data_IF_076523428885
#
_entry.id   IF_076523428885
#
_cell.length_a   1.000
_cell.length_b   1.000
_cell.length_c   1.000
_cell.angle_alpha   90.00
_cell.angle_beta   90.00
_cell.angle_gamma   90.00
#
_symmetry.space_group_name_H-M   'P 1'
#
loop_
_entity.id
_entity.type
_entity.pdbx_description
1 polymer ?
#
# COMPACT_ATOMS: atom_id res chain seq x y z
N UNK A 1 6.72 -4.59 -19.99
CA UNK A 1 5.68 -4.72 -19.30
C UNK A 1 4.87 -3.96 -18.26
N UNK A 2 3.22 -3.53 -18.93
CA UNK A 2 2.72 -2.67 -17.90
C UNK A 2 2.29 -2.98 -16.53
N UNK A 3 2.44 -2.22 -15.61
CA UNK A 3 1.86 -2.40 -14.27
C UNK A 3 0.63 -3.33 -14.63
N UNK A 4 -0.21 -2.84 -15.33
CA UNK A 4 -1.40 -2.97 -15.07
C UNK A 4 -1.86 -4.74 -15.78
N UNK A 5 -0.46 -5.05 -16.10
CA UNK A 5 -0.45 -6.48 -16.72
C UNK A 5 -0.32 -7.88 -15.81
N UNK A 6 -0.01 -6.92 -14.19
CA UNK A 6 0.31 -7.85 -13.12
C UNK A 6 -0.48 -8.51 -12.41
N UNK A 7 -0.85 -9.75 -12.78
CA UNK A 7 -1.84 -10.77 -11.81
C UNK A 7 -1.67 -10.91 -10.41
N UNK A 8 -3.10 -10.65 -10.03
CA UNK A 8 -3.37 -10.36 -8.68
C UNK A 8 -4.29 -11.61 -8.49
N UNK A 9 -4.51 -11.20 -7.50
CA UNK A 9 -5.77 -12.65 -6.78
C UNK A 9 -6.27 -11.83 -5.65
N UNK A 10 -7.83 -11.78 -5.63
CA UNK A 10 -8.83 -10.60 -4.51
C UNK A 10 -8.47 -11.32 -3.17
N UNK A 11 -9.08 -11.06 -2.17
CA UNK A 11 -9.14 -11.38 -1.05
C UNK A 11 -10.18 -12.84 -0.90
N UNK A 12 -11.27 -12.67 -1.92
CA UNK A 12 -11.96 -13.65 -2.33
C UNK A 12 -11.22 -15.02 -2.58
N UNK A 13 -10.06 -14.87 -3.37
CA UNK A 13 -9.83 -16.20 -4.00
C UNK A 13 -9.76 -15.71 -5.45
N UNK A 14 -10.36 -14.88 -6.23
CA UNK A 14 -10.83 -14.09 -7.61
C UNK A 14 -9.33 -14.02 -8.64
N UNK A 15 -8.96 -14.84 -9.36
CA UNK A 15 -7.74 -14.56 -10.41
C UNK A 15 -8.02 -12.74 -10.76
N UNK A 16 -7.27 -11.58 -11.14
CA UNK A 16 -7.65 -10.23 -11.62
C UNK A 16 -6.32 -9.67 -11.84
N UNK A 17 -6.03 -8.51 -12.38
CA UNK A 17 -5.37 -7.96 -12.35
C UNK A 17 -5.16 -6.56 -12.71
N UNK A 18 -3.92 -5.24 -12.36
CA UNK A 18 -4.27 -4.19 -12.04
C UNK A 18 -5.16 -3.76 -13.16
N UNK A 19 -5.45 -3.90 -14.59
CA UNK A 19 -5.95 -3.46 -15.96
C UNK A 19 -7.40 -3.22 -15.03
N UNK A 20 -7.87 -4.14 -14.47
CA UNK A 20 -9.70 -3.37 -13.67
C UNK A 20 -9.15 -2.05 -13.17
N UNK A 21 -7.88 -1.54 -12.84
CA UNK A 21 -8.00 -0.23 -12.43
C UNK A 21 -7.54 0.81 -13.35
N UNK A 22 -7.57 0.25 -14.61
CA UNK A 22 -6.80 1.34 -15.63
C UNK A 22 -7.20 2.69 -15.96
N UNK A 23 -6.90 3.69 -15.75
CA UNK A 23 -7.65 4.78 -15.78
C UNK A 23 -7.74 5.85 -14.99
N UNK A 24 -7.90 5.13 -13.23
CA UNK A 24 -7.56 5.76 -12.32
C UNK A 24 -6.06 6.01 -11.85
N UNK A 25 -6.42 7.00 -10.53
CA UNK A 25 -4.98 7.17 -9.64
C UNK A 25 -4.64 6.13 -8.27
N UNK A 26 -4.13 5.29 -8.07
CA UNK A 26 -4.26 4.64 -7.31
C UNK A 26 -3.20 4.62 -6.26
N UNK A 27 -3.78 4.09 -4.57
CA UNK A 27 -2.84 4.25 -3.72
C UNK A 27 -2.80 2.68 -3.30
N UNK A 28 -1.36 2.22 -3.54
CA UNK A 28 -1.21 0.78 -3.44
C UNK A 28 -0.75 0.98 -1.94
N UNK A 29 -1.40 -0.09 -0.88
CA UNK A 29 -0.74 -0.16 0.55
C UNK A 29 -0.23 -1.46 0.72
N UNK A 30 0.93 -2.10 1.54
CA UNK A 30 0.90 -3.32 2.39
C UNK A 30 0.59 -2.86 3.47
N UNK A 31 -0.76 -3.93 4.09
CA UNK A 31 -0.96 -3.95 4.98
C UNK A 31 -1.29 -5.10 5.94
N UNK A 32 -1.04 -4.50 7.66
CA UNK A 32 -1.43 -5.52 8.21
C UNK A 32 -2.25 -4.90 9.40
N UNK A 33 -3.12 -6.02 9.95
CA UNK A 33 -4.49 -6.20 11.30
C UNK A 33 -3.77 -6.10 12.69
N UNK A 34 -2.53 -6.59 12.89
CA UNK A 34 -1.30 -6.22 14.51
C UNK A 34 -0.63 -5.57 14.47
N UNK A 35 -0.43 -4.12 13.74
CA UNK A 35 0.19 -3.13 13.74
C UNK A 35 0.19 -2.27 14.40
N UNK A 36 0.88 -1.43 14.91
CA UNK A 36 1.03 -0.32 15.60
C UNK A 36 0.55 0.86 14.59
N UNK A 37 0.27 0.82 13.29
CA UNK A 37 0.36 1.53 12.06
C UNK A 37 -1.45 1.08 11.53
N UNK A 38 -2.04 0.30 12.11
CA UNK A 38 -3.42 -0.32 11.50
C UNK A 38 -4.22 0.92 11.63
N UNK A 39 -4.50 1.52 12.41
CA UNK A 39 -5.17 2.82 12.63
C UNK A 39 -5.46 3.57 11.47
N UNK A 40 -3.97 3.37 10.44
CA UNK A 40 -4.57 4.21 9.47
C UNK A 40 -5.32 4.11 8.41
N UNK A 41 -5.74 2.75 8.28
CA UNK A 41 -7.21 2.12 8.06
C UNK A 41 -8.10 3.50 8.10
N UNK A 42 -8.62 3.43 9.19
CA UNK A 42 -9.73 4.62 8.88
C UNK A 42 -9.91 5.81 8.01
N UNK A 43 -7.71 6.51 7.65
CA UNK A 43 -7.81 7.29 7.24
C UNK A 43 -7.83 6.97 5.04
N UNK A 44 -7.04 5.66 5.10
CA UNK A 44 -7.18 5.19 3.78
C UNK A 44 -8.84 5.26 3.82
N UNK A 45 -9.71 4.68 4.23
CA UNK A 45 -11.30 4.59 4.07
C UNK A 45 -11.66 5.86 3.80
N UNK A 46 -11.26 7.02 4.49
CA UNK A 46 -11.67 7.87 4.50
C UNK A 46 -11.23 8.96 3.21
N UNK A 47 -9.77 8.64 2.62
CA UNK A 47 -9.69 8.92 1.13
C UNK A 47 -10.68 8.25 0.05
N UNK A 48 -11.00 6.97 -0.07
CA UNK A 48 -11.67 6.21 -0.50
C UNK A 48 -12.99 7.08 -0.78
N UNK A 49 -13.27 7.14 0.55
CA UNK A 49 -14.75 7.54 0.05
C UNK A 49 -14.92 8.87 -0.57
N UNK A 50 -13.91 10.01 -0.22
CA UNK A 50 -13.52 11.30 -0.86
C UNK A 50 -13.14 11.29 -2.01
N UNK A 51 -12.83 10.43 -2.37
CA UNK A 51 -11.85 10.50 -4.17
C UNK A 51 -12.40 9.58 -5.05
N UNK A 52 -13.12 8.00 -4.38
CA UNK A 52 -13.73 7.51 -5.39
C UNK A 52 -14.18 7.34 -6.89
N UNK A 53 -15.17 8.63 -6.95
CA UNK A 53 -15.91 8.87 -7.64
C UNK A 53 -15.35 9.95 -8.65
N UNK A 54 -14.31 10.62 -8.31
CA UNK A 54 -13.15 10.99 -8.78
C UNK A 54 -11.76 10.52 -9.61
N UNK A 55 -12.11 9.08 -9.63
CA UNK A 55 -11.60 8.02 -10.61
C UNK A 55 -10.12 7.74 -9.70
N UNK A 56 -10.44 7.29 -8.04
CA UNK A 56 -9.30 6.94 -7.12
C UNK A 56 -9.63 5.31 -6.16
N UNK A 57 -8.52 5.16 -6.25
CA UNK A 57 -8.97 3.33 -5.35
C UNK A 57 -7.76 3.43 -4.54
N UNK A 58 -8.10 3.19 -3.14
CA UNK A 58 -6.98 2.24 -2.71
C UNK A 58 -6.78 1.54 -2.74
N UNK A 59 -5.79 0.11 -2.39
CA UNK A 59 -6.03 -0.85 -3.07
C UNK A 59 -4.77 -1.41 -1.74
N UNK A 60 -5.47 -2.63 -1.08
CA UNK A 60 -4.68 -2.74 -0.09
C UNK A 60 -4.27 -4.22 -0.19
N UNK A 61 -2.91 -4.35 0.12
CA UNK A 61 -2.38 -5.89 0.05
C UNK A 61 -1.16 -6.21 1.15
N UNK A 62 -2.55 -7.51 1.75
CA UNK A 62 -1.99 -8.03 3.15
C UNK A 62 -0.42 -8.23 3.35
N UNK A 63 0.26 -8.43 4.15
CA UNK A 63 1.58 -9.11 4.19
C UNK A 63 2.20 -9.11 5.57
N UNK A 64 2.76 -10.82 5.86
CA UNK A 64 2.92 -10.88 6.76
C UNK A 64 4.59 -11.25 7.10
N UNK A 65 5.42 -10.60 6.57
CA UNK A 65 6.77 -10.52 6.52
C UNK A 65 7.24 -9.61 7.38
N UNK A 66 6.66 -8.73 8.21
CA UNK A 66 6.74 -7.67 8.91
C UNK A 66 6.79 -7.97 10.38
N UNK A 67 7.38 -9.35 11.29
CA UNK A 67 6.55 -9.62 12.54
C UNK A 67 5.71 -10.49 12.57
N UNK A 68 5.05 -10.93 11.45
CA UNK A 68 3.74 -11.88 11.91
C UNK A 68 2.78 -10.95 11.61
N UNK A 69 2.62 -9.61 11.53
CA UNK A 69 1.35 -8.97 12.07
C UNK A 69 0.25 -9.30 11.12
N UNK A 70 0.29 -9.78 10.27
CA UNK A 70 -0.78 -10.32 9.33
C UNK A 70 -0.81 -12.15 9.56
N UNK A 71 -1.30 -12.17 10.63
CA UNK A 71 -1.20 -13.89 10.52
C UNK A 71 -2.47 -14.83 10.17
N UNK A 72 -3.72 -13.94 9.65
CA UNK A 72 -5.07 -14.44 9.95
C UNK A 72 -4.75 -15.19 8.13
N UNK A 73 -6.38 -15.77 8.14
CA UNK A 73 -6.38 -16.51 6.88
C UNK A 73 -7.22 -14.68 6.22
N UNK A 74 -7.73 -15.32 4.88
CA UNK A 74 -8.13 -14.58 3.96
C UNK A 74 -9.41 -14.00 4.57
N UNK A 75 -10.32 -14.61 5.20
CA UNK A 75 -11.96 -14.55 5.78
C UNK A 75 -11.50 -13.54 6.67
N UNK A 76 -10.41 -13.97 7.88
CA UNK A 76 -10.30 -13.09 9.24
C UNK A 76 -10.05 -11.76 8.87
N UNK A 77 -8.97 -11.73 7.79
CA UNK A 77 -8.63 -10.29 7.35
C UNK A 77 -9.75 -9.42 6.85
N UNK A 78 -10.52 -10.02 6.03
CA UNK A 78 -11.94 -9.19 5.48
C UNK A 78 -12.83 -9.03 6.89
N UNK A 79 -12.92 -9.76 7.51
CA UNK A 79 -13.52 -9.47 8.42
C UNK A 79 -13.29 -8.41 9.59
N UNK A 80 -12.09 -8.55 9.91
CA UNK A 80 -11.50 -8.25 10.54
C UNK A 80 -11.56 -6.11 10.07
N UNK A 81 -10.99 -6.21 8.59
CA UNK A 81 -10.77 -4.88 8.23
C UNK A 81 -12.15 -4.09 7.89
N UNK A 82 -13.45 -4.97 7.72
CA UNK A 82 -14.99 -4.55 7.10
C UNK A 82 -15.37 -4.05 8.92
N UNK A 83 -15.28 -5.27 9.62
CA UNK A 83 -15.85 -4.92 10.84
C UNK A 83 -15.25 -4.01 11.83
N UNK A 84 -13.87 -3.76 12.11
CA UNK A 84 -13.44 -2.64 13.13
C UNK A 84 -13.23 -1.45 12.10
N UNK A 85 -13.07 -1.24 10.99
CA UNK A 85 -12.84 0.29 10.45
C UNK A 85 -13.67 0.81 8.95
N UNK A 86 -14.71 -0.01 9.00
CA UNK A 86 -15.96 -0.26 7.94
C UNK A 86 -14.87 0.05 6.27
N UNK A 87 -13.88 -0.97 5.95
CA UNK A 87 -13.24 -0.81 5.07
C UNK A 87 -14.04 -1.24 3.29
N UNK A 88 -14.05 -0.26 2.85
CA UNK A 88 -14.54 -0.15 2.06
C UNK A 88 -13.79 -0.70 0.14
N UNK A 89 -12.57 -0.45 0.16
CA UNK A 89 -11.57 -0.21 -0.71
C UNK A 89 -11.58 -2.08 -1.29
N UNK A 90 -11.31 -1.71 -2.48
CA UNK A 90 -10.02 -3.34 -2.61
C UNK A 90 -9.36 -3.43 -1.57
N UNK A 91 -9.48 -5.53 -1.46
CA UNK A 91 -8.07 -6.04 -0.82
C UNK A 91 -7.97 -7.14 -1.33
N UNK A 92 -6.44 -7.78 -1.21
CA UNK A 92 -5.89 -8.87 -2.41
C UNK A 92 -5.99 -9.72 -1.30
N UNK A 93 -5.67 -10.94 -1.63
CA UNK A 93 -4.68 -12.01 -1.29
C UNK A 93 -3.36 -11.78 -0.59
N UNK A 94 -3.13 -12.23 0.31
CA UNK A 94 -1.69 -11.94 0.80
C UNK A 94 -0.61 -12.24 0.20
N UNK A 95 0.50 -11.31 0.06
CA UNK A 95 1.40 -11.38 -0.98
C UNK A 95 2.90 -10.94 -0.06
N UNK A 96 3.80 -11.71 -0.54
CA UNK A 96 5.40 -11.09 -0.22
C UNK A 96 5.87 -10.01 -1.16
N UNK A 97 6.18 -8.76 -0.22
CA UNK A 97 6.97 -7.78 -0.56
C UNK A 97 8.30 -7.16 -0.94
N UNK A 98 9.14 -8.38 -0.02
CA UNK A 98 10.25 -8.53 -0.22
C UNK A 98 11.14 -9.37 -0.42
N UNK A 99 12.18 -9.42 -0.59
CA UNK A 99 12.90 -11.10 -0.62
C UNK A 99 12.44 -11.61 -1.50
N UNK A 100 13.26 -12.99 -2.19
CA UNK A 100 13.35 -13.78 -3.05
C UNK A 100 11.90 -14.25 -4.03
N UNK A 101 10.98 -14.17 -3.27
CA UNK A 101 9.37 -14.49 -3.26
C UNK A 101 8.77 -12.89 -3.37
N UNK A 102 9.41 -12.20 -3.87
CA UNK A 102 8.36 -10.53 -3.50
C UNK A 102 8.08 -10.49 -5.32
N UNK A 103 6.20 -10.44 -4.62
CA UNK A 103 5.17 -10.32 -6.05
C UNK A 103 5.74 -9.50 -7.23
N UNK A 104 5.21 -10.01 -8.13
CA UNK A 104 5.57 -8.85 -9.08
C UNK A 104 5.30 -7.27 -9.48
N UNK A 105 4.13 -7.40 -8.53
CA UNK A 105 4.21 -5.59 -8.28
C UNK A 105 4.77 -5.00 -7.14
N UNK A 106 4.87 -5.50 -6.46
CA UNK A 106 6.28 -4.45 -5.52
C UNK A 106 7.46 -4.50 -5.93
N UNK A 107 8.37 -5.39 -7.01
CA UNK A 107 9.16 -5.49 -7.64
C UNK A 107 9.17 -4.15 -8.73
N UNK A 108 8.00 -4.27 -9.49
CA UNK A 108 7.90 -2.97 -10.10
C UNK A 108 7.70 -1.62 -9.31
N UNK A 109 7.17 -1.22 -8.47
CA UNK A 109 6.86 -0.37 -7.45
C UNK A 109 8.27 0.33 -7.38
N UNK A 110 9.01 -0.71 -6.81
CA UNK A 110 10.32 -0.28 -6.27
C UNK A 110 11.28 0.06 -7.10
N UNK A 111 10.96 -0.71 -8.34
CA UNK A 111 12.00 -0.12 -9.63
C UNK A 111 11.70 1.07 -9.96
N UNK A 112 10.78 1.22 -9.90
CA UNK A 112 10.15 2.22 -10.20
C UNK A 112 10.38 3.76 -9.47
N UNK A 113 10.25 3.32 -8.41
CA UNK A 113 10.46 3.92 -7.12
C UNK A 113 10.68 3.38 -5.95
N UNK A 114 12.33 3.59 -5.92
CA UNK A 114 13.15 3.14 -4.91
C UNK A 114 13.20 3.81 -3.80
N UNK A 115 13.08 4.68 -3.69
CA UNK A 115 13.00 6.07 -2.22
C UNK A 115 12.02 6.22 -1.69
N UNK A 116 11.62 6.55 -0.66
CA UNK A 116 10.27 6.62 0.09
C UNK A 116 10.32 8.44 0.57
N UNK A 117 8.96 9.20 0.42
CA UNK A 117 9.42 10.16 0.68
C UNK A 117 8.43 9.96 2.35
N UNK A 118 9.60 10.77 3.19
CA UNK A 118 9.22 10.58 4.52
C UNK A 118 8.47 11.92 4.99
N UNK A 119 7.33 12.00 6.30
CA UNK A 119 7.23 13.35 6.70
C UNK A 119 8.26 13.68 7.44
N UNK A 120 8.33 14.89 7.53
CA UNK A 120 8.74 16.06 8.33
C UNK A 120 9.26 15.72 9.79
N UNK A 121 10.81 15.71 9.89
CA UNK A 121 11.05 14.92 11.38
C UNK A 121 10.78 13.38 11.48
N UNK A 122 10.95 12.83 10.54
CA UNK A 122 10.70 11.40 10.65
C UNK A 122 11.99 10.72 11.24
N UNK A 123 11.78 9.98 12.81
CA UNK A 123 12.62 9.60 13.05
C UNK A 123 12.70 8.21 13.00
N UNK A 124 11.33 7.26 11.92
CA UNK A 124 11.00 6.22 11.67
C UNK A 124 11.49 4.82 11.13
N UNK A 125 12.84 5.22 10.13
CA UNK A 125 14.01 4.49 9.51
C UNK A 125 15.02 4.19 11.19
N UNK A 126 15.11 5.56 11.27
CA UNK A 126 16.06 5.18 12.52
C UNK A 126 15.80 4.36 14.04
N UNK A 127 14.60 4.82 14.27
CA UNK A 127 13.45 3.57 15.51
C UNK A 127 13.89 2.30 14.78
N UNK A 128 13.54 1.94 13.51
CA UNK A 128 13.37 0.58 13.00
C UNK A 128 15.03 0.05 12.99
N UNK A 129 15.94 0.42 12.39
CA UNK A 129 17.13 -0.14 12.47
C UNK A 129 17.95 -0.05 13.43
N UNK A 130 17.82 0.64 14.33
CA UNK A 130 17.70 0.36 16.15
C UNK A 130 17.33 -0.63 16.47
N UNK A 131 16.46 -1.46 15.97
CA UNK A 131 15.62 -2.73 16.74
C UNK A 131 16.46 -3.95 15.61
N UNK A 132 17.13 -3.60 15.35
CA UNK A 132 17.48 -4.09 13.74
C UNK A 132 16.62 -4.68 13.15
N UNK A 133 15.68 -4.11 12.11
CA UNK A 133 14.87 -3.69 11.39
C UNK A 133 14.83 -3.00 10.07
N UNK A 134 16.25 -2.59 9.75
CA UNK A 134 16.03 -1.73 8.73
C UNK A 134 16.02 -2.87 7.19
N UNK A 135 15.39 -2.26 6.14
CA UNK A 135 15.79 -2.64 5.32
C UNK A 135 16.73 -3.09 4.66
N UNK A 136 16.82 -4.53 4.19
CA UNK A 136 18.05 -5.39 4.27
C UNK A 136 18.71 -5.27 2.52
N UNK A 137 18.03 -4.95 1.67
CA UNK A 137 18.17 -3.88 0.56
C UNK A 137 17.98 -2.83 -0.15
N UNK A 138 18.69 -2.33 -0.84
CA UNK A 138 18.17 -0.62 -1.38
C UNK A 138 16.97 -0.84 -2.16
N UNK A 139 15.68 -0.13 -1.75
CA UNK A 139 14.32 -0.25 -1.99
C UNK A 139 13.45 -1.06 -1.69
N UNK A 140 13.62 -2.18 -0.34
CA UNK A 140 13.34 -2.84 0.14
C UNK A 140 12.22 -1.92 1.02
N UNK A 141 10.54 -2.59 1.22
CA UNK A 141 9.78 -2.22 2.11
C UNK A 141 10.06 -2.18 3.47
N UNK A 142 10.16 -0.94 4.21
CA UNK A 142 10.74 -1.05 5.02
C UNK A 142 9.75 -1.40 6.20
N UNK A 143 8.36 -0.98 5.90
CA UNK A 143 7.72 -1.97 6.85
C UNK A 143 6.05 -1.79 6.74
N UNK A 144 4.98 -2.72 7.89
CA UNK A 144 3.74 -2.70 7.02
C UNK A 144 3.09 -1.01 6.41
N UNK A 145 2.43 -0.45 6.23
CA UNK A 145 1.87 0.52 5.64
C UNK A 145 2.99 1.88 4.71
N UNK A 146 3.55 1.05 3.87
CA UNK A 146 3.73 1.82 3.18
C UNK A 146 3.42 1.90 1.86
N UNK A 147 3.14 3.25 0.99
CA UNK A 147 2.09 3.45 -0.18
C UNK A 147 2.96 3.95 -1.04
N UNK A 148 2.05 3.49 -2.47
CA UNK A 148 2.88 3.76 -3.57
C UNK A 148 1.41 4.61 -4.28
N UNK A 149 1.69 5.78 -5.26
CA UNK A 149 0.87 6.31 -5.82
C UNK A 149 1.35 5.82 -7.24
N UNK A 150 0.17 5.47 -7.72
CA UNK A 150 0.14 5.31 -9.38
C UNK A 150 -0.72 6.23 -10.20
N UNK A 151 -0.47 6.48 -11.16
CA UNK A 151 -1.48 7.78 -11.82
C UNK A 151 -1.90 6.76 -12.64
N UNK A 152 -3.19 7.46 -13.67
CA UNK A 152 -3.97 7.16 -14.51
C UNK A 152 -3.40 6.17 -15.41
N UNK A 153 -2.33 6.22 -16.29
CA UNK A 153 -1.28 5.90 -17.12
C UNK A 153 -0.58 4.86 -16.73
N UNK A 154 -0.55 4.11 -15.14
CA UNK A 154 0.40 3.55 -14.37
C UNK A 154 1.62 3.64 -14.39
N UNK A 155 1.86 5.12 -14.22
CA UNK A 155 3.19 5.80 -14.36
C UNK A 155 3.42 5.27 -12.15
N UNK A 156 4.39 4.96 -11.75
CA UNK A 156 4.49 5.04 -10.28
C UNK A 156 4.98 6.58 -10.17
N UNK A 157 4.02 7.28 -9.34
CA UNK A 157 4.51 8.86 -9.13
C UNK A 157 5.42 9.56 -8.27
N UNK A 158 4.83 8.55 -6.75
CA UNK A 158 5.60 8.39 -5.50
C UNK A 158 5.46 7.55 -4.72
N UNK A 159 6.25 7.24 -3.44
CA UNK A 159 6.55 5.92 -2.77
C UNK A 159 6.01 7.39 -1.24
N UNK A 160 5.91 6.45 -0.53
CA UNK A 160 6.17 7.32 0.67
C UNK A 160 6.12 6.07 1.98
N UNK A 161 6.86 6.83 2.91
CA UNK A 161 7.00 5.55 4.11
C UNK A 161 5.99 5.03 4.98
N UNK A 162 6.14 4.22 5.68
CA UNK A 162 4.98 3.42 6.58
C UNK A 162 4.58 4.36 7.35
N UNK A 163 5.21 5.21 8.15
CA UNK A 163 5.03 6.77 9.29
C UNK A 163 4.16 7.84 8.38
N UNK A 164 4.41 8.06 6.94
CA UNK A 164 3.73 8.71 6.50
C UNK A 164 2.17 8.74 6.71
N UNK A 165 0.97 9.45 7.32
CA UNK A 165 -0.46 9.40 7.41
C UNK A 165 -0.92 9.62 6.14
N UNK A 166 -1.90 8.76 5.93
CA UNK A 166 -3.07 9.13 4.79
C UNK A 166 -3.46 10.34 4.53
N UNK A 167 -3.38 11.16 5.09
CA UNK A 167 -4.25 12.04 5.70
C UNK A 167 -3.02 13.67 5.40
N UNK A 168 -1.48 13.05 5.22
CA UNK A 168 -0.66 13.95 5.58
C UNK A 168 -0.67 15.01 4.67
N UNK A 169 -0.53 16.43 4.67
CA UNK A 169 -0.55 16.51 3.44
C UNK A 169 0.43 17.06 2.32
N UNK A 170 1.63 16.31 2.47
CA UNK A 170 2.42 15.78 1.40
C UNK A 170 1.51 14.57 0.87
N UNK A 171 1.31 14.11 0.83
CA UNK A 171 0.35 12.43 0.64
C UNK A 171 -0.61 13.09 -0.42
N UNK A 172 -1.66 14.09 0.51
CA UNK A 172 -2.77 14.65 0.09
C UNK A 172 -2.40 15.54 -1.27
N UNK A 173 -1.05 16.72 -1.22
CA UNK A 173 -0.93 17.66 -2.51
C UNK A 173 -0.84 16.30 -3.79
N UNK A 174 -0.01 15.22 -3.66
CA UNK A 174 0.73 14.56 -4.69
C UNK A 174 -1.11 13.62 -5.07
N UNK A 175 -1.49 13.11 -4.66
CA UNK A 175 -2.43 12.53 -4.93
C UNK A 175 -3.75 14.04 -5.68
N UNK A 176 -3.97 15.26 -5.24
CA UNK A 176 -5.19 15.98 -5.48
C UNK A 176 -4.01 16.33 -7.41
N UNK A 177 -2.77 16.54 -7.05
CA UNK A 177 -2.02 16.72 -8.74
C UNK A 177 -2.30 15.64 -9.45
N UNK A 178 -1.96 14.01 -8.72
CA UNK A 178 -2.46 12.96 -9.67
C UNK A 178 -4.06 12.59 -10.19
N UNK A 179 -4.69 13.80 -9.22
CA UNK A 179 -6.20 13.47 -9.93
C UNK A 179 -6.40 14.46 -11.15
N UNK A 180 -6.08 15.27 -11.13
CA UNK A 180 -6.16 16.49 -11.91
C UNK A 180 -5.62 16.14 -13.00
N UNK A 181 -4.70 15.32 -13.69
CA UNK A 181 -4.33 14.79 -14.75
C UNK A 181 -5.36 13.91 -15.50
#
# INVERSE_FOLDING_TARGET
MSIFDTQLETLEGEQTSLAAWQGKVLLVVNVASKCGLTPQYEQLEALQNEWKDQGFSVLGFPCNAFLGQEPGSAEEIKTFCSTTYGVTFPMFSKIEVNGPERHPLYAQLVAAQSEATVPENSGFLERMSSKGRAPKEKGDILWNFEKFLIGRDGAVLQRFSPDMEPNDPVLLAALKEALAK
#
